data_IF_978270990481
#
_entry.id   IF_978270990481
#
_cell.length_a   1.000
_cell.length_b   1.000
_cell.length_c   1.000
_cell.angle_alpha   90.00
_cell.angle_beta   90.00
_cell.angle_gamma   90.00
#
_symmetry.space_group_name_H-M   'P 1'
#
loop_
_entity.id
_entity.type
_entity.pdbx_description
1 polymer ?
#
# COMPACT_ATOMS: atom_id res chain seq x y z
N UNK A 1 7.51 -6.53 11.52
CA UNK A 1 6.05 -5.96 11.70
C UNK A 1 6.44 -5.82 10.32
N UNK A 2 4.93 -6.33 9.38
CA UNK A 2 4.25 -5.46 8.43
C UNK A 2 3.83 -4.08 8.57
N UNK A 3 4.06 -3.35 8.15
CA UNK A 3 3.13 -1.86 8.61
C UNK A 3 2.62 -1.82 6.98
N UNK A 4 1.37 -1.41 6.46
CA UNK A 4 0.61 -0.73 5.44
C UNK A 4 0.68 0.53 5.94
N UNK A 5 0.69 0.85 5.16
CA UNK A 5 0.65 2.75 5.15
C UNK A 5 -0.94 2.98 4.11
N UNK A 6 -1.39 4.24 4.90
CA UNK A 6 -2.76 4.95 4.19
C UNK A 6 -2.41 4.84 2.58
N UNK A 7 -1.06 5.22 1.73
CA UNK A 7 -1.04 5.20 0.60
C UNK A 7 -0.44 4.38 0.04
N UNK A 8 -0.34 2.99 0.48
CA UNK A 8 -0.08 1.38 0.25
C UNK A 8 -0.74 1.29 -1.09
N UNK A 9 -0.16 0.75 -1.98
CA UNK A 9 -0.95 0.91 -3.46
C UNK A 9 -0.27 -0.44 -4.25
N UNK A 10 -1.18 -1.03 -5.19
CA UNK A 10 -0.99 -1.97 -5.77
C UNK A 10 0.23 -2.21 -6.51
N UNK A 11 1.20 -2.42 -6.77
CA UNK A 11 2.32 -2.72 -7.47
C UNK A 11 2.00 -2.84 -8.99
N UNK A 12 0.92 -3.03 -9.63
CA UNK A 12 0.48 -3.90 -10.99
C UNK A 12 -0.60 -2.77 -11.33
N UNK A 13 -1.54 -2.04 -11.10
CA UNK A 13 -2.57 -1.19 -10.96
C UNK A 13 -2.31 0.57 -10.48
N UNK A 14 -0.99 0.55 -9.59
CA UNK A 14 -1.03 1.66 -9.28
C UNK A 14 -2.16 2.53 -8.29
N UNK A 15 -3.03 1.45 -8.00
CA UNK A 15 -3.97 1.68 -7.21
C UNK A 15 -4.28 1.74 -5.78
N UNK A 16 -4.49 2.80 -5.00
CA UNK A 16 -4.16 2.41 -3.64
C UNK A 16 -5.60 1.37 -2.68
N UNK A 17 -4.87 0.95 -1.88
CA UNK A 17 -5.61 0.13 -1.17
C UNK A 17 -7.07 0.64 -0.88
N UNK A 18 -8.12 0.29 -0.71
CA UNK A 18 -9.61 0.52 0.11
C UNK A 18 -10.62 -0.80 0.03
N UNK A 19 -11.16 -0.42 0.40
CA UNK A 19 -12.89 -1.47 0.69
C UNK A 19 -12.74 -2.68 -0.29
N UNK A 20 -12.46 -2.02 -1.64
CA UNK A 20 -12.99 -3.06 -3.13
C UNK A 20 -11.24 -2.97 -3.32
N UNK A 21 -10.16 -2.91 -3.13
CA UNK A 21 -9.03 -3.04 -3.20
C UNK A 21 -8.26 -3.58 -1.99
N UNK A 22 -8.66 -5.04 -1.27
CA UNK A 22 -7.82 -5.38 -0.30
C UNK A 22 -6.34 -6.03 -1.06
N UNK A 23 -5.62 -5.92 -0.23
CA UNK A 23 -4.37 -6.32 -0.57
C UNK A 23 -4.14 -7.76 -0.07
N UNK A 24 -3.44 -8.46 -1.01
CA UNK A 24 -3.47 -10.26 -0.82
C UNK A 24 -1.58 -10.52 -1.09
N UNK A 25 -1.62 -11.15 -0.04
CA UNK A 25 -0.16 -11.81 -0.28
C UNK A 25 0.06 -13.50 -0.59
N UNK A 26 0.94 -13.69 -1.84
CA UNK A 26 1.35 -14.30 -2.10
C UNK A 26 2.69 -14.93 -1.66
N UNK A 27 2.88 -16.55 -1.81
CA UNK A 27 3.81 -17.14 -0.78
C UNK A 27 5.08 -16.97 -0.86
N UNK A 28 5.55 -15.81 -1.76
CA UNK A 28 6.50 -15.17 -1.68
C UNK A 28 6.80 -13.66 -0.84
N UNK A 29 5.93 -13.40 0.07
CA UNK A 29 5.47 -12.57 0.23
C UNK A 29 5.35 -11.11 -0.04
N UNK A 30 5.28 -10.89 -1.33
CA UNK A 30 5.08 -9.73 -2.07
C UNK A 30 3.06 -9.68 -1.95
N UNK A 31 2.86 -8.56 -1.69
CA UNK A 31 1.31 -7.87 -1.68
C UNK A 31 0.76 -7.38 -3.03
N UNK A 32 -0.05 -7.85 -4.01
CA UNK A 32 -1.03 -7.67 -4.56
C UNK A 32 -2.64 -6.84 -4.50
N UNK A 33 -3.29 -6.38 -4.84
CA UNK A 33 -4.73 -6.35 -5.25
C UNK A 33 -5.10 -7.87 -5.52
N UNK A 34 -6.45 -8.19 -5.37
CA UNK A 34 -6.65 -9.90 -5.62
C UNK A 34 -7.03 -9.59 -7.36
N UNK A 35 -7.62 -8.58 -7.84
CA UNK A 35 -7.78 -8.96 -9.31
C UNK A 35 -7.04 -8.39 -10.53
N UNK A 36 -5.51 -8.12 -9.90
CA UNK A 36 -4.16 -7.79 -10.21
C UNK A 36 -3.69 -9.98 -10.44
N UNK A 37 -3.76 -10.33 -9.29
CA UNK A 37 -3.39 -11.77 -9.05
C UNK A 37 -3.87 -12.65 -10.40
N UNK A 38 -5.22 -12.47 -10.76
CA UNK A 38 -5.91 -13.24 -10.87
C UNK A 38 -5.97 -13.07 -12.74
N UNK A 39 -5.27 -11.90 -13.03
CA UNK A 39 -5.03 -11.54 -14.53
C UNK A 39 -3.53 -12.30 -14.67
N UNK A 40 -2.72 -12.52 -13.38
CA UNK A 40 -1.80 -12.93 -13.68
C UNK A 40 -0.99 -14.24 -14.78
N UNK A 41 -0.75 -14.99 -16.17
CA UNK A 41 -0.78 -15.74 -16.84
C UNK A 41 0.61 -15.61 -17.21
N UNK A 42 1.65 -16.24 -16.79
CA UNK A 42 1.98 -17.49 -15.80
C UNK A 42 1.65 -16.53 -14.48
N UNK A 43 1.20 -17.43 -13.22
CA UNK A 43 1.08 -17.17 -11.86
C UNK A 43 3.04 -16.85 -11.10
N UNK A 44 3.14 -15.92 -11.53
CA UNK A 44 4.67 -15.66 -11.31
C UNK A 44 4.60 -14.31 -10.87
N UNK A 45 4.74 -13.64 -9.38
CA UNK A 45 5.28 -12.99 -9.09
C UNK A 45 5.80 -12.02 -9.73
N UNK A 46 5.34 -10.21 -9.84
CA UNK A 46 6.13 -9.36 -10.88
C UNK A 46 7.24 -8.96 -10.41
N UNK A 47 7.30 -8.96 -9.06
CA UNK A 47 8.37 -8.39 -8.21
C UNK A 47 9.72 -9.08 -8.95
N UNK A 48 9.84 -10.59 -7.93
CA UNK A 48 10.81 -11.31 -7.56
C UNK A 48 10.55 -12.44 -8.62
N UNK A 49 9.50 -12.62 -9.34
CA UNK A 49 9.26 -13.39 -10.74
C UNK A 49 9.82 -14.93 -9.89
N UNK A 50 9.20 -15.54 -8.40
CA UNK A 50 8.92 -16.72 -7.98
C UNK A 50 7.24 -17.05 -8.44
N UNK A 51 7.40 -18.69 -8.83
CA UNK A 51 5.77 -18.68 -9.30
C UNK A 51 4.95 -18.88 -7.50
N UNK A 52 4.07 -18.80 -8.09
CA UNK A 52 3.18 -18.87 -6.84
C UNK A 52 1.94 -19.57 -7.09
N UNK A 53 1.09 -20.11 -5.98
CA UNK A 53 -0.39 -21.11 -6.42
C UNK A 53 -1.34 -19.98 -6.27
N UNK A 54 -2.43 -19.86 -6.52
CA UNK A 54 -3.62 -19.63 -6.52
C UNK A 54 -4.30 -19.62 -4.93
N UNK A 55 -4.21 -21.17 -4.93
CA UNK A 55 -5.32 -21.54 -3.64
C UNK A 55 -4.02 -21.14 -2.65
N UNK A 56 -2.87 -20.66 -2.14
CA UNK A 56 -2.39 -19.97 -1.13
C UNK A 56 -2.08 -18.46 -1.36
N UNK A 57 -3.01 -17.62 -1.91
CA UNK A 57 -3.37 -16.13 -1.84
C UNK A 57 -4.12 -16.27 -0.75
N UNK A 58 -3.75 -14.97 0.00
CA UNK A 58 -3.97 -14.75 1.59
C UNK A 58 -4.42 -13.38 1.57
N UNK A 59 -5.44 -13.24 1.65
CA UNK A 59 -6.00 -11.70 2.23
C UNK A 59 -5.53 -11.27 3.55
N UNK A 60 -5.11 -9.22 3.05
CA UNK A 60 -4.52 -8.89 4.51
C UNK A 60 -5.45 -8.22 4.74
N UNK A 61 -6.10 -8.94 5.79
CA UNK A 61 -7.03 -7.22 7.07
C UNK A 61 -6.29 -5.92 6.93
N UNK A 62 -7.13 -5.33 7.16
CA UNK A 62 -6.55 -3.92 7.67
C UNK A 62 -7.58 -3.37 7.73
N UNK A 63 -7.43 -2.94 9.70
CA UNK A 63 -8.44 -2.37 10.38
C UNK A 63 -8.95 -0.80 9.87
N UNK A 64 -10.15 -1.00 10.14
CA UNK A 64 -11.24 0.71 9.62
C UNK A 64 -10.11 1.83 10.48
N UNK A 65 -9.73 1.61 11.69
CA UNK A 65 -9.18 2.70 12.69
C UNK A 65 -7.53 3.31 11.73
N UNK A 66 -6.95 2.43 11.26
CA UNK A 66 -5.41 2.45 10.55
C UNK A 66 -5.90 3.12 8.99
N UNK A 67 -7.31 2.86 8.52
CA UNK A 67 -7.78 3.30 6.72
C UNK A 67 -7.88 4.57 7.01
N UNK A 68 -8.47 5.56 8.43
CA UNK A 68 -8.70 7.00 8.27
C UNK A 68 -7.46 8.06 8.64
N UNK A 69 -6.07 7.37 8.76
CA UNK A 69 -4.97 8.37 8.66
C UNK A 69 -4.98 8.83 7.73
N UNK A 70 -5.57 9.70 7.10
CA UNK A 70 -5.04 10.97 6.94
C UNK A 70 -5.63 12.12 7.56
N UNK A 71 -4.30 12.61 8.34
CA UNK A 71 -4.31 13.87 9.17
C UNK A 71 -4.70 14.61 8.15
N UNK A 72 -6.44 14.97 7.91
CA UNK A 72 -6.57 15.86 6.87
C UNK A 72 -5.50 17.55 7.36
N UNK A 73 -5.15 17.77 5.96
CA UNK A 73 -4.45 18.91 5.84
C UNK A 73 -4.67 19.85 6.49
N UNK A 74 -5.13 20.29 7.44
CA UNK A 74 -5.61 21.29 8.15
C UNK A 74 -4.43 22.48 8.66
N UNK A 75 -3.90 22.88 7.82
CA UNK A 75 -2.89 24.05 8.72
C UNK A 75 -1.65 23.64 9.21
N UNK A 76 -0.62 23.22 8.16
CA UNK A 76 0.12 23.71 8.11
C UNK A 76 0.53 25.37 7.95
N UNK A 77 0.78 25.48 8.79
CA UNK A 77 0.90 27.46 8.76
C UNK A 77 2.36 27.16 8.62
N UNK A 78 3.00 27.77 7.49
CA UNK A 78 4.57 27.96 7.22
C UNK A 78 4.36 29.12 8.07
N UNK A 79 5.02 28.77 9.38
CA UNK A 79 5.42 30.55 10.38
C UNK A 79 6.44 30.90 9.51
N UNK A 80 6.49 32.11 9.05
CA UNK A 80 7.56 32.78 8.85
C UNK A 80 8.27 33.23 10.06
N UNK A 81 9.39 32.94 10.01
CA UNK A 81 10.66 32.99 10.90
C UNK A 81 11.47 33.96 10.09
N UNK A 82 10.59 35.41 9.95
CA UNK A 82 11.51 36.16 9.84
C UNK A 82 11.95 36.79 11.02
N UNK A 83 13.08 37.35 10.68
CA UNK A 83 14.23 37.95 12.13
C UNK A 83 14.73 37.27 12.89
N UNK A 84 15.67 37.26 13.51
CA UNK A 84 17.38 37.62 13.20
C UNK A 84 18.16 37.14 13.88
N UNK A 85 19.50 37.70 13.08
CA UNK A 85 20.95 37.63 13.60
C UNK A 85 21.71 37.66 12.46
N UNK A 86 22.17 38.38 11.64
CA UNK A 86 23.66 39.60 12.21
C UNK A 86 24.81 38.33 12.05
N UNK A 87 25.39 37.86 11.21
CA UNK A 87 26.81 38.72 10.72
C UNK A 87 26.71 38.50 9.15
#
# INVERSE_FOLDING_TARGET
MLVLQPSSACDVCMETYDNERDPHLISCGHTFCLSCLELLIPQRCPLCRRDFDPDQVRRLYVSEDDRSATPALSNVTISECSSYAQQ
#
